data_IF_058142441342
#
_entry.id   IF_058142441342
#
_cell.length_a   1.000
_cell.length_b   1.000
_cell.length_c   1.000
_cell.angle_alpha   90.00
_cell.angle_beta   90.00
_cell.angle_gamma   90.00
#
_symmetry.space_group_name_H-M   'P 1'
#
loop_
_entity.id
_entity.type
_entity.pdbx_description
1 polymer ?
#
# COMPACT_ATOMS: atom_id res chain seq x y z
N UNK A 1 -22.44 -14.68 7.24
CA UNK A 1 -22.78 -13.25 7.89
C UNK A 1 -22.20 -11.93 6.76
N UNK A 2 -23.43 -11.66 6.75
CA UNK A 2 -23.12 -10.04 5.54
C UNK A 2 -23.08 -9.25 6.89
N UNK A 3 -21.80 -8.56 6.64
CA UNK A 3 -21.84 -7.26 7.38
C UNK A 3 -22.32 -6.02 6.23
N UNK A 4 -23.41 -5.33 6.53
CA UNK A 4 -23.25 -4.31 5.93
C UNK A 4 -23.11 -2.94 6.27
N UNK A 5 -22.12 -2.20 5.69
CA UNK A 5 -21.25 -0.88 5.77
C UNK A 5 -22.27 -0.25 5.74
N UNK A 6 -22.33 0.69 6.17
CA UNK A 6 -23.27 2.18 6.25
C UNK A 6 -22.27 2.75 5.98
N UNK A 7 -22.62 3.97 5.23
CA UNK A 7 -21.44 5.08 4.97
C UNK A 7 -21.58 6.14 6.18
N UNK A 8 -20.65 6.75 7.01
CA UNK A 8 -21.36 7.98 7.55
C UNK A 8 -21.28 9.24 6.12
N UNK A 9 -22.49 9.71 6.77
CA UNK A 9 -22.76 10.78 5.88
C UNK A 9 -22.07 12.11 5.50
N UNK A 10 -21.48 12.60 4.12
CA UNK A 10 -20.31 14.08 4.50
C UNK A 10 -21.21 14.95 3.72
N UNK A 11 -20.70 16.11 4.26
CA UNK A 11 -21.49 17.32 4.01
C UNK A 11 -21.85 17.51 2.54
N UNK A 12 -20.64 16.95 1.52
CA UNK A 12 -20.58 17.27 0.09
C UNK A 12 -21.29 16.61 -1.06
N UNK A 13 -21.73 15.60 -0.13
CA UNK A 13 -22.31 14.35 -0.87
C UNK A 13 -23.89 13.91 -0.77
N UNK A 14 -25.00 14.83 -1.50
CA UNK A 14 -26.34 13.75 -0.94
C UNK A 14 -26.42 12.69 -1.38
N UNK A 15 -25.48 11.25 -0.81
CA UNK A 15 -25.68 10.22 -1.75
C UNK A 15 -27.15 9.84 -1.81
N UNK A 16 -27.18 9.92 -2.95
CA UNK A 16 -28.54 9.05 -3.45
C UNK A 16 -28.17 7.49 -3.27
N UNK A 17 -29.64 6.52 -2.91
CA UNK A 17 -29.31 5.47 -2.65
C UNK A 17 -27.99 4.80 -3.42
N UNK A 18 -27.32 3.51 -3.10
CA UNK A 18 -26.04 3.02 -3.47
C UNK A 18 -26.46 2.62 -5.01
N UNK A 19 -26.01 2.27 -6.00
CA UNK A 19 -26.71 1.81 -7.24
C UNK A 19 -25.47 0.72 -7.78
N UNK A 20 -24.36 0.54 -7.01
CA UNK A 20 -23.27 -0.90 -7.14
C UNK A 20 -23.13 -1.85 -5.98
N UNK A 21 -22.93 -2.88 -6.42
CA UNK A 21 -22.69 -3.68 -5.42
C UNK A 21 -20.86 -4.46 -5.53
N UNK A 22 -19.96 -4.12 -4.48
CA UNK A 22 -19.21 -5.15 -4.82
C UNK A 22 -18.82 -6.24 -3.98
N UNK A 23 -18.75 -7.19 -4.68
CA UNK A 23 -18.25 -8.29 -3.53
C UNK A 23 -17.20 -8.78 -3.87
N UNK A 24 -15.72 -8.68 -2.85
CA UNK A 24 -14.51 -8.68 -2.14
C UNK A 24 -14.04 -9.84 -1.84
N UNK A 25 -12.79 -10.51 -2.42
CA UNK A 25 -12.34 -11.42 -1.98
C UNK A 25 -12.97 -12.92 -2.17
N UNK A 26 -12.79 -13.83 -1.84
CA UNK A 26 -13.48 -14.81 -2.34
C UNK A 26 -13.40 -16.33 -0.58
N UNK A 27 -14.18 -17.76 -1.45
CA UNK A 27 -14.58 -18.29 0.00
C UNK A 27 -15.24 -17.73 0.81
N UNK A 28 -14.53 -18.07 2.63
CA UNK A 28 -15.51 -17.85 3.28
C UNK A 28 -15.04 -16.19 3.76
N UNK A 29 -14.38 -15.37 2.88
CA UNK A 29 -13.72 -14.16 3.48
C UNK A 29 -14.49 -13.09 2.44
N UNK A 30 -15.50 -13.45 1.83
CA UNK A 30 -16.22 -12.48 0.83
C UNK A 30 -16.90 -11.71 1.73
N UNK A 31 -17.09 -10.54 1.33
CA UNK A 31 -17.26 -9.00 1.70
C UNK A 31 -18.10 -8.51 1.10
N UNK A 32 -19.34 -8.25 1.00
CA UNK A 32 -20.42 -7.46 0.11
C UNK A 32 -20.54 -6.15 0.54
N UNK A 33 -20.42 -5.14 -0.39
CA UNK A 33 -20.53 -3.34 0.57
C UNK A 33 -21.31 -3.40 -0.87
N UNK A 34 -21.97 -2.02 -0.89
CA UNK A 34 -23.09 -1.14 -1.69
C UNK A 34 -22.13 -0.25 -1.50
N UNK A 35 -22.21 0.31 -3.12
CA UNK A 35 -21.09 1.92 -2.84
C UNK A 35 -22.33 2.57 -4.03
N UNK A 36 -21.22 3.62 -4.79
CA UNK A 36 -22.03 4.67 -5.72
C UNK A 36 -21.05 4.54 -6.88
N UNK A 37 -21.45 4.09 -7.94
CA UNK A 37 -20.93 4.42 -9.18
C UNK A 37 -19.76 5.74 -9.70
N UNK A 38 -20.50 7.14 -9.16
CA UNK A 38 -20.21 8.14 -9.02
C UNK A 38 -19.13 8.50 -8.10
N UNK A 39 -18.75 7.42 -7.64
CA UNK A 39 -17.24 7.70 -6.38
C UNK A 39 -16.29 6.73 -6.71
N UNK A 40 -16.79 5.95 -6.87
CA UNK A 40 -15.66 4.81 -7.38
C UNK A 40 -14.90 4.84 -8.96
N UNK A 41 -15.74 5.07 -9.68
CA UNK A 41 -15.39 5.47 -10.79
C UNK A 41 -14.52 6.63 -11.38
N UNK A 42 -14.69 7.35 -11.41
CA UNK A 42 -13.92 8.66 -11.92
C UNK A 42 -12.84 8.34 -11.29
N UNK A 43 -11.96 7.97 -10.35
CA UNK A 43 -10.88 7.88 -9.52
C UNK A 43 -9.88 6.45 -10.26
N UNK A 44 -10.74 5.17 -10.34
CA UNK A 44 -10.65 3.94 -10.86
C UNK A 44 -10.79 3.76 -12.04
N UNK A 45 -9.23 3.45 -12.85
CA UNK A 45 -9.13 2.68 -14.23
C UNK A 45 -9.98 1.78 -14.60
N UNK A 46 -9.79 1.13 -13.35
CA UNK A 46 -10.62 -0.49 -13.36
C UNK A 46 -11.92 -0.14 -13.19
N UNK A 47 -12.59 0.72 -12.34
CA UNK A 47 -14.32 0.60 -12.25
C UNK A 47 -14.42 1.54 -13.65
N UNK A 48 -14.25 2.63 -13.91
CA UNK A 48 -14.43 3.50 -15.27
C UNK A 48 -14.60 2.10 -16.17
N UNK A 49 -14.01 0.75 -17.02
CA UNK A 49 -13.72 -0.09 -17.88
C UNK A 49 -14.66 -0.80 -17.33
N UNK A 50 -14.86 -1.34 -16.22
CA UNK A 50 -15.69 -2.49 -15.23
C UNK A 50 -17.24 -2.01 -15.84
N UNK A 51 -17.47 -0.82 -15.52
CA UNK A 51 -19.31 -0.42 -15.64
C UNK A 51 -19.65 0.37 -16.82
N UNK A 52 -18.27 0.48 -17.55
CA UNK A 52 -18.61 0.95 -19.17
C UNK A 52 -20.00 0.06 -19.53
N UNK A 53 -21.08 1.06 -20.27
CA UNK A 53 -21.93 0.65 -21.21
C UNK A 53 -21.68 -0.70 -21.92
N UNK A 54 -22.24 -1.91 -21.95
CA UNK A 54 -22.29 -2.55 -22.50
C UNK A 54 -21.92 -4.27 -21.94
N UNK A 55 -21.24 -4.22 -20.66
CA UNK A 55 -21.05 -5.38 -20.14
C UNK A 55 -21.57 -5.69 -19.22
N UNK A 56 -21.46 -6.87 -18.11
CA UNK A 56 -22.66 -7.63 -17.77
C UNK A 56 -22.42 -7.19 -16.33
N UNK A 57 -21.87 -6.79 -16.10
CA UNK A 57 -21.20 -5.52 -14.21
C UNK A 57 -22.16 -4.59 -14.92
N UNK A 58 -22.20 -3.51 -15.84
CA UNK A 58 -23.52 -2.58 -16.16
C UNK A 58 -24.48 -3.11 -16.15
N UNK A 59 -25.31 -4.21 -15.98
CA UNK A 59 -26.66 -4.90 -16.09
C UNK A 59 -26.61 -5.49 -14.67
N UNK A 60 -26.17 -6.23 -14.06
CA UNK A 60 -26.16 -6.58 -13.08
C UNK A 60 -25.75 -5.54 -11.60
N UNK A 61 -25.02 -4.58 -12.10
CA UNK A 61 -24.89 -3.29 -11.17
C UNK A 61 -23.69 -4.34 -9.88
N UNK A 62 -23.11 -5.03 -10.04
CA UNK A 62 -22.45 -6.21 -9.29
C UNK A 62 -21.25 -6.00 -10.14
N UNK A 63 -20.01 -6.22 -9.14
CA UNK A 63 -18.56 -6.40 -9.45
C UNK A 63 -18.16 -7.58 -8.54
N UNK A 64 -18.13 -8.65 -9.11
CA UNK A 64 -16.92 -9.79 -8.19
C UNK A 64 -15.38 -9.15 -8.32
N UNK A 65 -14.81 -9.48 -6.78
CA UNK A 65 -13.37 -9.23 -7.14
C UNK A 65 -12.63 -10.01 -6.13
N UNK A 66 -12.08 -11.29 -6.67
CA UNK A 66 -12.10 -12.41 -5.58
C UNK A 66 -10.23 -12.08 -5.63
N UNK A 67 -9.61 -11.20 -6.36
CA UNK A 67 -8.31 -11.07 -6.02
C UNK A 67 -8.03 -10.27 -4.96
N UNK A 68 -8.69 -9.18 -4.83
CA UNK A 68 -8.59 -8.20 -3.67
C UNK A 68 -9.12 -8.47 -2.42
N UNK A 69 -8.40 -8.50 -1.06
CA UNK A 69 -8.91 -8.37 0.46
C UNK A 69 -9.46 -7.01 0.54
N UNK A 70 -10.93 -7.80 2.11
CA UNK A 70 -11.71 -6.65 2.65
C UNK A 70 -10.46 -5.41 3.22
N UNK A 71 -8.89 -5.96 3.58
CA UNK A 71 -8.30 -5.03 4.03
C UNK A 71 -7.88 -4.15 3.58
N UNK A 72 -7.43 -4.07 2.19
CA UNK A 72 -7.11 -3.59 0.80
C UNK A 72 -8.32 -2.43 0.13
N UNK A 73 -9.75 -2.77 0.02
CA UNK A 73 -10.84 -2.80 -0.29
C UNK A 73 -11.23 -1.45 0.70
N UNK A 74 -11.11 -1.80 1.97
CA UNK A 74 -11.75 -1.05 2.65
C UNK A 74 -10.75 0.47 3.00
N UNK A 75 -9.74 0.25 2.61
CA UNK A 75 -8.95 1.58 2.74
C UNK A 75 -8.83 2.26 1.49
N UNK A 76 -9.37 1.36 0.43
CA UNK A 76 -9.79 2.57 -0.79
C UNK A 76 -10.98 3.27 -0.86
N UNK A 77 -12.29 2.45 -0.14
CA UNK A 77 -13.19 3.31 -0.24
C UNK A 77 -13.10 3.53 1.19
N UNK A 78 -12.63 4.11 2.25
CA UNK A 78 -12.37 5.49 3.04
C UNK A 78 -11.86 6.17 2.41
N UNK A 79 -10.56 5.93 1.43
CA UNK A 79 -10.15 7.03 0.86
C UNK A 79 -10.68 7.64 -0.36
N UNK A 80 -11.97 6.91 -1.05
CA UNK A 80 -12.83 7.61 -2.01
C UNK A 80 -13.71 8.34 -1.66
N UNK A 81 -14.36 8.10 -0.04
CA UNK A 81 -15.28 9.01 0.50
C UNK A 81 -14.48 9.90 1.60
N UNK A 82 -13.77 10.57 1.14
CA UNK A 82 -13.00 11.22 1.56
C UNK A 82 -12.46 11.27 3.27
N UNK A 83 -12.41 10.06 3.70
CA UNK A 83 -11.14 9.90 4.98
C UNK A 83 -10.22 10.21 4.07
N UNK A 84 -9.14 10.52 5.65
CA UNK A 84 -8.04 10.44 5.32
C UNK A 84 -7.03 8.78 5.20
N UNK A 85 -5.55 9.26 4.13
CA UNK A 85 -5.23 7.52 3.97
C UNK A 85 -5.04 6.82 5.52
N UNK A 86 -4.86 5.87 5.69
CA UNK A 86 -4.54 4.91 6.99
C UNK A 86 -2.63 5.72 7.30
N UNK A 87 -2.21 5.82 8.52
CA UNK A 87 -1.36 5.72 8.91
C UNK A 87 -0.94 5.09 9.41
N UNK A 88 0.21 4.16 9.78
CA UNK A 88 0.37 3.26 10.87
C UNK A 88 1.24 4.00 11.87
N UNK A 89 0.82 3.69 13.60
CA UNK A 89 1.60 4.13 14.56
C UNK A 89 3.10 4.48 14.61
N UNK A 90 3.44 5.57 15.07
CA UNK A 90 4.96 5.81 14.74
C UNK A 90 5.91 4.28 15.37
N UNK A 91 5.41 4.14 16.28
CA UNK A 91 6.04 2.69 16.87
C UNK A 91 5.80 1.39 15.86
N UNK A 92 5.21 1.23 15.23
CA UNK A 92 4.57 -0.06 14.78
C UNK A 92 4.94 -0.46 13.02
N UNK A 93 5.74 0.97 12.65
CA UNK A 93 4.91 0.75 11.22
C UNK A 93 5.92 -0.27 10.07
N UNK A 94 6.79 -0.89 10.91
CA UNK A 94 6.98 -2.05 10.27
C UNK A 94 7.24 -3.19 11.00
N UNK A 95 5.90 -3.76 11.87
CA UNK A 95 5.18 -4.33 12.39
C UNK A 95 4.88 -5.65 10.72
N UNK A 96 4.59 -6.73 11.28
CA UNK A 96 3.85 -7.58 10.65
C UNK A 96 2.36 -6.84 10.46
N UNK A 97 1.56 -7.02 10.81
CA UNK A 97 0.45 -6.84 10.80
C UNK A 97 0.10 -5.18 9.93
N UNK A 98 1.32 -4.40 10.12
CA UNK A 98 1.38 -2.95 9.58
C UNK A 98 1.90 -3.27 8.04
N UNK A 99 2.66 -4.05 7.55
CA UNK A 99 3.26 -4.39 6.55
C UNK A 99 1.96 -5.64 5.58
N UNK A 100 1.45 -6.75 6.47
CA UNK A 100 0.33 -6.96 5.67
C UNK A 100 -0.42 -5.92 5.20
N UNK A 101 -0.96 -4.80 5.92
CA UNK A 101 -1.69 -3.81 5.78
C UNK A 101 -1.42 -3.24 4.24
N UNK A 102 -0.33 -2.69 4.78
CA UNK A 102 0.35 -1.69 3.41
C UNK A 102 0.25 -3.05 1.77
N UNK A 103 0.71 -4.01 2.03
CA UNK A 103 0.56 -5.10 1.01
C UNK A 103 -0.49 -5.02 0.36
N UNK A 104 -1.56 -5.17 1.00
CA UNK A 104 -3.19 -5.33 0.91
C UNK A 104 -3.76 -4.21 -0.14
N UNK A 105 -3.12 -2.84 0.60
CA UNK A 105 -3.58 -1.71 0.03
C UNK A 105 -2.58 -1.75 -1.38
N UNK A 106 -1.78 -1.78 -1.16
CA UNK A 106 -0.73 -1.74 -2.83
C UNK A 106 -1.55 -2.62 -3.38
N UNK A 107 -1.56 -3.68 -3.43
CA UNK A 107 -2.26 -4.75 -4.28
C UNK A 107 -3.56 -4.05 -5.06
N UNK A 108 -4.16 -3.17 -3.91
CA UNK A 108 -5.70 -2.88 -4.33
C UNK A 108 -5.34 -1.94 -5.15
N UNK A 109 -4.50 -0.92 -4.99
CA UNK A 109 -4.10 0.07 -5.68
C UNK A 109 -3.82 -0.54 -7.19
N UNK A 110 -2.60 -1.16 -7.13
CA UNK A 110 -2.50 -1.71 -8.44
C UNK A 110 -3.52 -2.21 -9.34
N UNK A 111 -4.46 -3.04 -9.23
CA UNK A 111 -5.71 -3.62 -9.79
C UNK A 111 -6.46 -3.06 -9.79
N UNK A 112 -6.93 -1.51 -9.14
CA UNK A 112 -8.27 -0.96 -9.56
C UNK A 112 -7.68 0.03 -10.19
N UNK A 113 -6.33 0.39 -10.53
CA UNK A 113 -5.64 1.65 -11.35
C UNK A 113 -5.81 2.64 -10.67
N UNK A 114 -6.07 2.96 -9.71
CA UNK A 114 -6.23 4.22 -8.69
C UNK A 114 -4.42 5.43 -8.81
N UNK A 115 -4.22 6.20 -9.23
CA UNK A 115 -2.81 6.86 -9.64
C UNK A 115 -2.74 7.65 -8.30
N UNK A 116 -3.98 8.36 -7.74
CA UNK A 116 -3.79 9.33 -7.07
C UNK A 116 -3.73 8.96 -5.28
N UNK A 117 -4.46 7.81 -5.25
CA UNK A 117 -3.67 7.29 -3.90
C UNK A 117 -2.26 6.51 -3.62
N UNK A 118 -2.23 5.97 -4.88
CA UNK A 118 -0.73 5.48 -5.12
C UNK A 118 -0.03 6.54 -4.60
N UNK A 119 -0.24 7.63 -5.32
CA UNK A 119 0.74 9.38 -4.69
C UNK A 119 0.75 9.80 -3.59
N UNK A 120 -0.72 9.19 -2.67
CA UNK A 120 -0.72 9.87 -1.57
C UNK A 120 -0.05 9.19 -0.37
N UNK A 121 -0.03 7.77 -0.92
CA UNK A 121 0.78 6.40 0.08
C UNK A 121 2.09 6.97 -0.31
N UNK A 122 2.61 7.08 -1.59
CA UNK A 122 4.18 7.30 -1.79
C UNK A 122 4.31 8.86 -0.53
N UNK A 123 3.81 9.99 -0.85
CA UNK A 123 3.63 11.22 0.25
C UNK A 123 4.27 10.53 1.64
N UNK A 124 3.36 9.70 1.97
CA UNK A 124 3.06 9.35 3.47
C UNK A 124 4.30 8.61 4.01
N UNK A 125 4.64 7.61 2.87
CA UNK A 125 5.86 6.56 2.89
C UNK A 125 6.74 7.87 3.22
N UNK A 126 7.43 8.92 2.28
CA UNK A 126 8.41 9.83 2.27
C UNK A 126 8.16 10.12 3.40
N UNK A 127 7.34 11.12 4.23
CA UNK A 127 6.98 11.48 5.61
C UNK A 127 7.37 10.47 6.58
N UNK A 128 7.36 8.88 6.79
CA UNK A 128 7.30 8.16 7.73
C UNK A 128 8.82 7.86 7.92
N UNK A 129 9.50 7.68 6.28
CA UNK A 129 10.65 7.73 6.13
C UNK A 129 11.65 9.02 6.51
N UNK A 130 11.26 9.95 6.37
CA UNK A 130 12.34 11.54 6.93
C UNK A 130 12.02 11.59 8.20
N UNK A 131 11.21 10.21 9.01
CA UNK A 131 11.16 11.00 10.85
C UNK A 131 11.66 9.62 11.08
N UNK A 132 12.70 8.95 10.61
CA UNK A 132 13.27 7.92 11.19
C UNK A 132 14.73 8.71 11.29
N UNK A 133 15.04 8.31 12.64
CA UNK A 133 16.71 8.41 13.19
C UNK A 133 17.08 7.36 13.98
N UNK A 134 18.78 7.24 14.77
CA UNK A 134 18.82 6.24 14.94
C UNK A 134 18.51 5.96 16.50
N UNK A 135 17.36 6.04 17.06
CA UNK A 135 16.67 5.40 17.93
C UNK A 135 15.90 4.62 17.35
N UNK A 136 15.51 4.21 15.91
CA UNK A 136 13.88 3.76 15.94
C UNK A 136 14.55 2.34 15.70
N UNK A 137 13.71 1.68 16.55
CA UNK A 137 13.67 0.00 16.59
C UNK A 137 14.21 -0.97 15.38
N UNK A 138 13.45 0.05 13.87
CA UNK A 138 13.99 -0.98 13.10
C UNK A 138 15.52 -0.83 12.85
N UNK A 139 16.07 -0.19 13.04
CA UNK A 139 17.81 -0.58 12.94
C UNK A 139 18.48 -1.57 13.67
N UNK A 140 17.86 -2.22 14.67
CA UNK A 140 18.27 -3.23 15.54
C UNK A 140 17.21 -4.80 15.20
N UNK A 141 16.51 -4.31 14.25
CA UNK A 141 15.48 -5.53 13.68
C UNK A 141 15.68 -6.06 12.79
N UNK A 142 16.32 -7.00 12.21
CA UNK A 142 16.36 -7.87 10.87
C UNK A 142 14.86 -8.03 10.19
N UNK A 143 13.86 -8.38 11.08
CA UNK A 143 12.84 -8.44 10.58
C UNK A 143 11.95 -7.21 9.94
N UNK A 144 12.18 -6.18 10.89
CA UNK A 144 11.72 -5.03 10.29
C UNK A 144 12.36 -4.17 9.24
N UNK A 145 13.65 -4.16 8.75
CA UNK A 145 14.57 -3.98 7.95
C UNK A 145 14.07 -4.75 6.55
N UNK A 146 13.83 -6.09 6.76
CA UNK A 146 13.06 -6.78 5.40
C UNK A 146 11.50 -6.37 5.01
N UNK A 147 10.89 -6.01 6.37
CA UNK A 147 9.90 -5.58 5.90
C UNK A 147 9.81 -4.33 5.77
N UNK A 148 10.42 -3.36 6.00
CA UNK A 148 10.44 -2.01 5.13
C UNK A 148 11.24 -2.28 3.80
N UNK A 149 12.37 -3.18 3.14
CA UNK A 149 12.27 -3.14 2.08
C UNK A 149 11.17 -3.81 1.30
N UNK A 150 10.49 -4.68 1.39
CA UNK A 150 9.28 -5.55 1.02
C UNK A 150 7.87 -3.92 0.61
N UNK A 151 8.08 -3.32 1.65
CA UNK A 151 7.05 -2.37 1.72
C UNK A 151 7.65 -1.56 0.54
N UNK A 152 8.80 -1.04 0.43
CA UNK A 152 9.24 -0.16 -0.88
C UNK A 152 9.16 -0.86 -2.04
N UNK A 153 9.89 -1.91 -2.32
CA UNK A 153 10.03 -2.91 -3.61
C UNK A 153 8.38 -2.92 -4.00
N UNK A 154 7.50 -2.95 -3.01
CA UNK A 154 5.68 -3.23 -3.58
C UNK A 154 5.19 -1.54 -4.02
N UNK A 155 5.61 -0.89 -3.05
CA UNK A 155 4.94 0.77 -3.61
C UNK A 155 5.88 1.31 -5.18
N UNK A 156 7.23 0.10 -5.45
CA UNK A 156 7.89 0.65 -6.62
C UNK A 156 7.08 -0.33 -7.91
N UNK A 157 6.71 -1.43 -7.50
CA UNK A 157 5.95 -2.51 -8.05
C UNK A 157 4.86 -1.75 -8.92
N UNK A 158 4.11 -1.10 -7.80
CA UNK A 158 3.02 -0.41 -8.23
C UNK A 158 3.06 1.12 -9.25
N UNK A 159 4.32 1.28 -9.96
CA UNK A 159 4.52 2.46 -10.12
C UNK A 159 5.00 3.74 -9.24
N UNK A 160 4.94 3.38 -7.83
CA UNK A 160 5.47 4.72 -6.62
C UNK A 160 6.85 4.79 -6.78
N UNK A 161 7.25 5.83 -6.61
CA UNK A 161 9.23 5.71 -5.76
C UNK A 161 9.38 6.56 -4.46
N UNK A 162 10.39 6.66 -3.91
CA UNK A 162 10.84 7.08 -2.67
C UNK A 162 12.03 8.23 -3.52
N UNK A 163 11.94 9.66 -2.93
CA UNK A 163 12.87 10.43 -3.34
C UNK A 163 14.49 9.76 -3.02
N UNK A 164 15.25 9.85 -4.10
CA UNK A 164 16.44 9.68 -4.05
C UNK A 164 17.58 9.87 -3.05
N UNK A 165 17.52 11.43 -2.08
CA UNK A 165 18.26 11.87 -1.44
C UNK A 165 17.82 10.90 -0.18
N UNK A 166 16.02 10.91 0.07
CA UNK A 166 15.51 9.96 1.16
C UNK A 166 16.15 8.59 1.13
N UNK A 167 16.44 8.21 -0.11
CA UNK A 167 16.31 6.64 -0.03
C UNK A 167 17.73 6.60 0.61
N UNK A 168 18.83 6.79 -0.37
CA UNK A 168 20.65 7.62 0.35
C UNK A 168 20.23 7.91 1.70
N UNK A 169 19.55 8.63 2.26
CA UNK A 169 19.71 8.97 3.58
C UNK A 169 19.57 7.32 4.42
N UNK A 170 17.91 7.13 4.03
CA UNK A 170 17.08 5.94 4.99
C UNK A 170 18.93 4.49 4.84
N UNK A 171 19.06 4.44 3.37
CA UNK A 171 20.17 3.04 3.44
C UNK A 171 21.89 4.00 4.09
N UNK A 172 21.97 5.15 4.60
CA UNK A 172 23.20 5.18 5.50
C UNK A 172 23.04 4.60 6.64
N UNK A 173 21.45 5.70 7.01
CA UNK A 173 20.56 5.47 8.36
C UNK A 173 20.81 3.86 9.06
N UNK A 174 20.44 2.62 8.31
CA UNK A 174 20.68 1.47 8.39
C UNK A 174 21.60 0.84 8.47
N UNK A 175 23.07 1.40 7.78
CA UNK A 175 23.98 1.00 7.87
C UNK A 175 24.98 1.47 9.23
N UNK A 176 24.26 2.26 9.80
CA UNK A 176 24.21 2.93 11.24
C UNK A 176 24.05 1.94 12.13
N UNK A 177 24.50 0.67 12.33
CA UNK A 177 24.61 -0.27 13.43
C UNK A 177 25.45 0.09 15.16
N UNK A 178 24.47 0.50 15.84
CA UNK A 178 24.74 0.86 16.97
C UNK A 178 25.68 0.05 17.86
N UNK A 179 25.98 -1.26 17.15
CA UNK A 179 26.04 -2.20 18.24
C UNK A 179 26.97 -3.56 17.14
N UNK A 180 28.39 -3.43 17.56
CA UNK A 180 29.10 -4.56 16.63
C UNK A 180 28.85 -5.71 17.07
N UNK A 181 28.15 -6.52 18.21
CA UNK A 181 27.84 -7.43 18.45
C UNK A 181 26.47 -8.00 17.65
N UNK A 182 25.74 -6.93 17.62
CA UNK A 182 24.28 -7.95 16.79
C UNK A 182 24.28 -7.67 15.35
N UNK A 183 25.55 -7.33 14.72
CA UNK A 183 25.70 -7.14 12.82
C UNK A 183 24.84 -8.13 12.06
N UNK A 184 24.52 -9.40 12.41
CA UNK A 184 23.60 -10.05 11.73
C UNK A 184 22.18 -10.19 12.11
N UNK A 185 21.91 -9.15 13.34
CA UNK A 185 20.56 -8.99 13.18
C UNK A 185 19.95 -7.38 13.19
N UNK A 186 20.69 -6.57 12.60
CA UNK A 186 20.56 -5.16 11.97
C UNK A 186 19.81 -5.31 10.39
N UNK A 187 18.92 -3.80 11.02
CA UNK A 187 17.80 -3.64 10.14
C UNK A 187 18.44 -3.39 8.52
N UNK A 188 19.18 -3.46 8.61
CA UNK A 188 20.52 -3.35 7.11
C UNK A 188 20.37 -4.33 6.69
N UNK A 189 21.24 -5.65 7.77
CA UNK A 189 21.00 -7.08 6.78
C UNK A 189 19.52 -7.55 6.39
N UNK A 190 18.54 -7.26 7.57
CA UNK A 190 17.08 -7.26 7.30
C UNK A 190 16.69 -6.96 5.81
N UNK A 191 16.96 -5.81 5.47
CA UNK A 191 16.79 -4.85 4.13
C UNK A 191 17.51 -5.57 2.67
N UNK A 192 19.03 -5.97 3.13
CA UNK A 192 19.97 -6.36 2.11
C UNK A 192 19.27 -8.10 1.68
N UNK A 193 19.00 -8.98 2.93
CA UNK A 193 18.78 -10.18 2.73
C UNK A 193 17.22 -10.45 1.88
N UNK A 194 16.23 -9.47 2.20
CA UNK A 194 15.27 -9.39 1.33
C UNK A 194 15.39 -9.23 0.07
N UNK A 195 16.48 -8.01 -0.37
CA UNK A 195 16.37 -7.28 -1.83
C UNK A 195 17.40 -8.45 -2.28
N UNK A 196 18.16 -9.19 -1.62
CA UNK A 196 18.96 -10.41 -2.59
C UNK A 196 18.07 -11.64 -3.14
N UNK A 197 16.91 -12.08 -2.27
CA UNK A 197 15.81 -12.72 -2.61
C UNK A 197 14.83 -12.36 -3.62
N UNK A 198 14.81 -11.17 -3.97
CA UNK A 198 13.98 -11.01 -5.50
C UNK A 198 13.91 -11.21 -6.61
N UNK A 199 12.88 -12.54 -7.12
CA UNK A 199 12.93 -12.80 -8.13
C UNK A 199 12.87 -12.07 -9.39
N UNK A 200 12.18 -11.08 -9.45
CA UNK A 200 12.23 -9.98 -9.89
C UNK A 200 12.22 -8.32 -9.63
N UNK A 201 12.90 -8.20 -9.07
CA UNK A 201 13.23 -6.58 -8.44
C UNK A 201 12.62 -5.46 -9.65
N UNK A 202 12.05 -4.53 -9.32
CA UNK A 202 11.27 -3.17 -10.17
C UNK A 202 12.81 -2.40 -10.48
N UNK A 203 13.35 -2.28 -11.76
CA UNK A 203 14.95 -1.83 -12.39
C UNK A 203 14.31 -0.57 -11.96
N UNK A 204 13.45 0.41 -11.88
CA UNK A 204 13.98 2.01 -10.92
C UNK A 204 14.33 1.63 -9.24
N UNK A 205 13.75 0.62 -8.61
CA UNK A 205 14.14 0.24 -7.03
C UNK A 205 15.82 -0.45 -7.30
N UNK A 206 16.26 -1.26 -8.16
CA UNK A 206 17.49 -1.46 -8.10
C UNK A 206 18.70 -0.03 -8.72
N UNK A 207 17.76 0.68 -9.67
CA UNK A 207 18.54 1.96 -9.76
C UNK A 207 18.88 2.70 -8.76
N UNK A 208 18.10 3.13 -8.00
CA UNK A 208 18.02 4.12 -6.99
C UNK A 208 18.96 2.99 -5.57
N UNK A 209 18.96 1.94 -5.60
CA UNK A 209 19.48 0.63 -4.66
C UNK A 209 21.52 0.73 -5.32
N UNK A 210 21.66 0.62 -6.43
CA UNK A 210 22.93 0.71 -7.14
C UNK A 210 23.78 2.31 -6.87
N UNK A 211 22.75 3.45 -6.92
CA UNK A 211 22.97 4.65 -7.03
C UNK A 211 23.47 5.06 -5.51
N UNK A 212 23.17 4.41 -4.46
CA UNK A 212 23.43 4.22 -3.41
C UNK A 212 24.34 3.96 -2.50
N UNK A 213 24.74 2.60 -2.86
CA UNK A 213 26.21 2.04 -3.06
C UNK A 213 27.01 2.50 -3.39
N UNK A 214 27.05 3.68 -4.82
CA UNK A 214 28.13 4.48 -5.65
C UNK A 214 28.79 3.11 -6.53
N UNK A 215 27.77 2.24 -6.59
CA UNK A 215 28.16 1.38 -7.98
C UNK A 215 28.11 2.21 -9.24
N UNK A 216 29.05 3.28 -10.06
CA UNK A 216 28.66 3.78 -11.12
C UNK A 216 29.90 2.65 -12.38
#
# INVERSE_FOLDING_TARGET
MTSTYEYERSPYFSYSSPDVVLVVGDGENKTTVSTHESIIGPPSGFFKAALKIGLKETHERKIDLPEITWLGMEEVLNWLYRKEVWQPKPREVFSEQTTEKFLAIFATIDFLQIPQLREDYEKMLDGLLKNLNESSRLLDSRDQGGRLAQIIHELYRIGGCIDDTLFLALLRLLKTSKNPLSVGMSGFYGFRNFVYKLEDPNPKFLHHLCNAYGFY
#
